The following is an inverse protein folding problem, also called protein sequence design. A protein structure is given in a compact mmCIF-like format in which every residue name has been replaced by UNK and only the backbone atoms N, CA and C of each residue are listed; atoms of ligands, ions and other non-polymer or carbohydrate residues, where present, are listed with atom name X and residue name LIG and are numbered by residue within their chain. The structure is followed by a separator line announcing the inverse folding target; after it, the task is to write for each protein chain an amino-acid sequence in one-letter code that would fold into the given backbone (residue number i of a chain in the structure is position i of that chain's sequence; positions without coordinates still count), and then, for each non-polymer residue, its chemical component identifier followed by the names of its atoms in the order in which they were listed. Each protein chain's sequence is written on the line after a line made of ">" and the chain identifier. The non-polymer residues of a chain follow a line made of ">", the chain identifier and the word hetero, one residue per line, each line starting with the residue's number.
data_IF_393824987579
#
_entry.id   IF_393824987579
#
_cell.length_a   1.000
_cell.length_b   1.000
_cell.length_c   1.000
_cell.angle_alpha   90.00
_cell.angle_beta   90.00
_cell.angle_gamma   90.00
#
_symmetry.space_group_name_H-M   'P 1'
#
loop_
_entity.id
_entity.type
_entity.pdbx_description
1 polymer ?
#
# COMPACT_ATOMS: atom_id res chain seq x y z
N UNK A 1 -45.36 46.13 -53.35
CA UNK A 1 -45.71 44.48 -53.00
C UNK A 1 -43.86 44.29 -52.30
N UNK A 2 -43.52 44.30 -51.13
CA UNK A 2 -42.35 43.86 -50.35
C UNK A 2 -42.34 42.19 -50.35
N UNK A 3 -41.60 41.84 -50.59
CA UNK A 3 -41.32 40.12 -50.13
C UNK A 3 -40.41 40.64 -48.68
N UNK A 4 -40.84 39.87 -47.33
CA UNK A 4 -39.78 39.44 -46.70
C UNK A 4 -39.73 37.73 -46.37
N UNK A 5 -38.13 38.30 -46.70
CA UNK A 5 -37.35 36.74 -46.40
C UNK A 5 -37.68 36.56 -45.34
N UNK A 6 -38.32 35.53 -44.59
CA UNK A 6 -38.03 35.03 -43.26
C UNK A 6 -36.50 34.05 -43.08
N UNK A 7 -35.52 34.05 -43.07
CA UNK A 7 -34.50 33.30 -42.47
C UNK A 7 -34.60 32.85 -41.06
N UNK A 8 -35.14 31.25 -41.50
CA UNK A 8 -35.05 30.46 -39.99
C UNK A 8 -33.93 30.09 -39.82
N UNK A 9 -32.65 30.43 -38.81
CA UNK A 9 -31.56 30.46 -37.76
C UNK A 9 -32.00 28.93 -37.56
N UNK A 10 -31.60 27.44 -38.18
CA UNK A 10 -32.01 26.65 -37.00
C UNK A 10 -30.81 26.40 -36.32
N UNK A 11 -30.30 26.21 -34.83
CA UNK A 11 -29.86 26.32 -33.71
C UNK A 11 -29.77 24.80 -33.67
N UNK A 12 -28.15 24.04 -34.08
CA UNK A 12 -28.21 22.83 -33.71
C UNK A 12 -27.61 23.08 -32.25
N UNK A 13 -28.13 22.36 -31.65
CA UNK A 13 -27.40 22.68 -29.75
C UNK A 13 -26.42 21.27 -30.26
N UNK A 14 -25.09 21.22 -29.89
CA UNK A 14 -24.66 19.97 -29.75
C UNK A 14 -24.52 19.62 -28.64
N UNK A 15 -25.15 19.00 -28.06
CA UNK A 15 -25.14 18.15 -26.97
C UNK A 15 -23.63 17.17 -26.77
N UNK A 16 -22.54 17.88 -26.47
CA UNK A 16 -21.83 17.39 -25.72
C UNK A 16 -22.15 16.22 -25.02
N UNK A 17 -22.56 15.00 -25.23
CA UNK A 17 -22.35 13.70 -24.22
C UNK A 17 -21.23 13.42 -23.47
N UNK A 18 -20.58 13.87 -22.70
CA UNK A 18 -19.30 13.83 -21.83
C UNK A 18 -19.78 12.36 -21.18
N UNK A 19 -19.60 11.49 -21.79
CA UNK A 19 -19.46 9.82 -21.37
C UNK A 19 -18.31 9.48 -20.75
N UNK A 20 -17.75 10.20 -20.09
CA UNK A 20 -16.93 8.90 -18.69
C UNK A 20 -17.27 7.54 -19.10
N UNK A 21 -16.01 6.97 -19.21
CA UNK A 21 -16.87 5.45 -19.28
C UNK A 21 -16.86 4.43 -18.22
N UNK A 22 -17.70 4.02 -18.51
CA UNK A 22 -17.81 3.22 -17.00
C UNK A 22 -17.59 2.01 -16.93
N UNK A 23 -16.67 2.40 -15.45
CA UNK A 23 -15.82 1.34 -15.25
C UNK A 23 -16.95 0.17 -15.33
N UNK A 24 -16.00 -1.09 -15.19
CA UNK A 24 -15.64 -2.58 -15.03
C UNK A 24 -16.19 -2.58 -13.44
N UNK A 25 -16.77 -3.77 -13.19
CA UNK A 25 -16.51 -4.22 -11.61
C UNK A 25 -15.38 -4.24 -11.21
N UNK A 26 -14.45 -5.09 -12.09
CA UNK A 26 -12.81 -5.41 -11.70
C UNK A 26 -12.24 -4.34 -11.75
N UNK A 27 -12.59 -3.58 -12.33
CA UNK A 27 -11.77 -1.71 -12.48
C UNK A 27 -11.98 -1.06 -11.07
N UNK A 28 -13.06 -1.31 -10.71
CA UNK A 28 -13.04 -0.83 -9.54
C UNK A 28 -13.02 -1.47 -8.18
N UNK A 29 -13.02 -2.72 -8.26
CA UNK A 29 -12.23 -3.26 -7.28
C UNK A 29 -10.89 -3.06 -6.97
N UNK A 30 -10.42 -3.35 -8.42
CA UNK A 30 -8.53 -2.94 -8.31
C UNK A 30 -8.47 -1.59 -7.62
N UNK A 31 -9.22 -0.24 -8.17
CA UNK A 31 -8.97 0.53 -7.08
C UNK A 31 -9.22 0.83 -6.11
N UNK A 32 -10.38 0.41 -5.59
CA UNK A 32 -10.40 0.19 -4.41
C UNK A 32 -9.35 -0.62 -3.49
N UNK A 33 -8.77 -1.49 -3.96
CA UNK A 33 -7.88 -2.19 -3.30
C UNK A 33 -6.61 -1.32 -3.20
N UNK A 34 -6.29 -0.56 -4.45
CA UNK A 34 -4.82 0.17 -4.41
C UNK A 34 -5.08 1.38 -2.94
N UNK A 35 -6.25 1.95 -3.55
CA UNK A 35 -6.63 3.32 -2.47
C UNK A 35 -6.46 2.44 -0.60
N UNK A 36 -7.08 1.07 -0.75
CA UNK A 36 -6.97 0.72 0.67
C UNK A 36 -5.19 0.43 1.06
N UNK A 37 -4.38 -0.35 0.11
CA UNK A 37 -3.41 -1.13 -0.10
C UNK A 37 -2.52 0.50 0.49
N UNK A 38 -2.59 1.62 0.42
CA UNK A 38 -1.78 2.82 -0.13
C UNK A 38 -1.82 3.31 0.94
N UNK A 39 -3.47 3.55 1.46
CA UNK A 39 -3.62 4.21 3.12
C UNK A 39 -3.22 3.14 3.99
N UNK A 40 -2.92 2.13 4.04
CA UNK A 40 -2.53 1.34 4.88
C UNK A 40 -1.22 1.30 5.27
N UNK A 41 -0.17 1.35 3.99
CA UNK A 41 1.43 1.48 4.35
C UNK A 41 1.39 3.13 4.50
N UNK A 42 0.73 4.68 3.94
CA UNK A 42 1.09 5.45 4.52
C UNK A 42 1.41 5.19 6.12
N UNK A 43 -0.23 5.08 6.46
CA UNK A 43 -0.61 4.46 7.57
C UNK A 43 0.82 4.24 8.82
N UNK A 44 0.99 3.19 7.74
CA UNK A 44 2.14 2.42 8.83
C UNK A 44 3.37 2.96 9.11
N UNK A 45 3.70 4.04 7.90
CA UNK A 45 5.33 4.23 7.38
C UNK A 45 5.01 5.74 8.54
N UNK A 46 3.91 5.94 8.56
CA UNK A 46 3.27 7.32 9.50
C UNK A 46 3.21 7.06 10.85
N UNK A 47 2.94 5.91 11.22
CA UNK A 47 2.79 5.91 12.87
C UNK A 47 1.28 6.01 13.19
N UNK A 48 0.68 5.81 12.29
CA UNK A 48 -0.94 5.87 12.32
C UNK A 48 -1.68 4.74 12.87
N UNK A 49 -1.28 3.95 14.21
CA UNK A 49 -2.35 3.05 14.23
C UNK A 49 -3.54 2.63 14.46
N UNK A 50 -4.19 4.09 14.63
CA UNK A 50 -5.82 3.28 14.44
C UNK A 50 -6.21 3.64 12.93
N UNK A 51 -5.49 4.28 11.85
CA UNK A 51 -6.12 4.24 10.28
C UNK A 51 -5.52 2.89 10.07
N UNK A 52 -4.41 2.42 10.76
CA UNK A 52 -3.89 0.91 10.44
C UNK A 52 -5.05 0.01 10.38
N UNK A 53 -5.31 0.14 11.79
CA UNK A 53 -6.10 -0.71 12.49
C UNK A 53 -7.51 -0.89 11.83
N UNK A 54 -8.06 0.13 11.44
CA UNK A 54 -9.43 0.62 11.07
C UNK A 54 -9.66 -0.19 9.45
N UNK A 55 -8.14 -0.28 8.86
CA UNK A 55 -8.07 -0.87 7.29
C UNK A 55 -7.60 -2.87 7.18
N UNK A 56 -7.42 -3.73 8.26
CA UNK A 56 -7.93 -4.52 8.67
C UNK A 56 -8.86 -5.12 9.41
N UNK A 57 -8.70 -6.74 8.70
CA UNK A 57 -10.12 -7.68 9.19
C UNK A 57 -9.40 -8.31 10.95
N UNK A 58 -10.83 -8.43 11.21
CA UNK A 58 -9.89 -8.91 12.54
C UNK A 58 -9.24 -9.96 13.04
N UNK A 59 -9.15 -10.84 11.75
CA UNK A 59 -8.14 -11.95 11.72
C UNK A 59 -6.99 -11.68 10.79
N UNK A 60 -6.79 -10.28 10.68
CA UNK A 60 -5.51 -9.93 9.66
C UNK A 60 -4.21 -10.83 10.63
N UNK A 61 -3.49 -10.71 9.68
CA UNK A 61 -1.99 -11.56 10.08
C UNK A 61 -1.01 -10.92 9.20
N UNK A 62 0.15 -10.68 9.71
CA UNK A 62 1.31 -9.94 9.18
C UNK A 62 2.54 -11.02 8.99
N UNK A 63 3.11 -11.58 7.83
CA UNK A 63 4.32 -12.35 8.07
C UNK A 63 5.17 -11.79 6.96
N UNK A 64 6.41 -12.43 8.27
CA UNK A 64 7.58 -11.65 7.87
C UNK A 64 8.40 -12.64 7.24
N UNK A 65 8.91 -12.68 5.80
CA UNK A 65 9.34 -13.99 5.02
C UNK A 65 11.05 -14.26 5.55
N UNK A 66 11.50 -14.95 5.21
CA UNK A 66 12.73 -15.55 5.46
C UNK A 66 13.12 -16.59 6.61
N UNK A 67 13.95 -16.69 6.71
CA UNK A 67 14.72 -17.94 7.30
C UNK A 67 15.49 -17.58 9.67
N UNK A 68 14.61 -16.22 9.73
CA UNK A 68 15.30 -15.68 10.81
C UNK A 68 14.87 -16.17 11.91
N UNK A 69 14.68 -15.97 13.07
CA UNK A 69 14.32 -16.56 14.43
C UNK A 69 12.85 -15.37 14.57
N UNK A 70 13.02 -14.48 13.57
CA UNK A 70 11.67 -13.53 13.70
C UNK A 70 10.84 -13.83 12.38
N UNK A 71 11.40 -14.88 11.91
CA UNK A 71 10.39 -14.67 10.58
C UNK A 71 9.64 -16.17 10.47
N UNK A 72 8.11 -15.20 10.99
CA UNK A 72 7.54 -16.14 11.25
C UNK A 72 5.90 -15.24 10.68
N UNK A 73 4.62 -15.76 10.97
CA UNK A 73 3.07 -14.82 11.31
C UNK A 73 2.86 -14.56 12.07
N UNK A 74 2.46 -13.08 12.72
CA UNK A 74 2.24 -12.48 13.72
C UNK A 74 0.69 -12.15 13.37
N UNK A 75 0.05 -12.06 14.78
CA UNK A 75 -1.27 -11.69 14.67
C UNK A 75 -1.61 -10.09 15.43
N UNK A 76 -1.75 -9.31 15.39
CA UNK A 76 -2.10 -7.73 15.39
C UNK A 76 -1.24 -7.28 16.35
N UNK A 77 -1.71 -7.85 17.88
CA UNK A 77 -0.92 -7.89 19.11
C UNK A 77 0.74 -8.27 19.04
N UNK A 78 1.29 -9.51 18.80
CA UNK A 78 2.71 -10.15 18.22
C UNK A 78 3.04 -8.93 17.14
N UNK A 79 2.42 -8.50 16.35
CA UNK A 79 3.25 -7.55 15.52
C UNK A 79 3.18 -6.24 15.92
N UNK A 80 2.69 -5.68 16.70
CA UNK A 80 2.95 -4.09 17.86
C UNK A 80 3.95 -4.73 18.37
N UNK A 81 4.60 -5.48 18.89
CA UNK A 81 5.30 -5.71 19.67
C UNK A 81 6.55 -5.88 18.98
N UNK A 82 6.57 -6.71 17.49
CA UNK A 82 7.59 -7.02 17.00
C UNK A 82 7.77 -5.22 16.39
N UNK A 83 7.24 -4.49 15.74
CA UNK A 83 6.97 -3.71 15.50
C UNK A 83 7.54 -2.30 16.39
N UNK A 84 7.48 -2.48 17.60
CA UNK A 84 7.49 -1.76 18.93
C UNK A 84 9.71 -2.05 19.11
N UNK A 85 9.69 -3.65 18.82
CA UNK A 85 11.25 -4.01 19.10
C UNK A 85 12.00 -3.25 18.01
N UNK A 86 11.70 -3.55 16.19
CA UNK A 86 11.84 -3.01 15.81
C UNK A 86 12.18 -1.40 15.45
N UNK A 87 11.50 -0.49 15.89
CA UNK A 87 11.75 0.81 16.64
C UNK A 87 12.46 0.78 16.95
N UNK A 88 13.10 0.37 17.78
CA UNK A 88 13.92 -0.19 19.13
C UNK A 88 16.08 0.03 18.08
N UNK A 89 15.56 -0.35 17.07
CA UNK A 89 17.00 -0.58 16.31
C UNK A 89 17.41 0.34 15.34
N UNK A 90 16.50 1.09 15.25
CA UNK A 90 16.51 2.35 13.66
C UNK A 90 16.97 3.49 14.90
N UNK A 91 17.92 4.34 14.18
CA UNK A 91 18.46 5.45 14.74
C UNK A 91 17.87 6.12 13.75
N UNK A 92 16.50 7.48 14.49
CA UNK A 92 16.32 8.44 13.93
C UNK A 92 15.03 7.91 13.59
N UNK A 93 14.37 8.49 12.28
CA UNK A 93 12.83 8.31 11.75
C UNK A 93 12.69 6.61 10.97
N UNK A 94 11.82 5.73 11.02
CA UNK A 94 11.75 5.04 10.47
C UNK A 94 11.36 5.93 9.15
N UNK A 95 11.79 5.08 8.14
CA UNK A 95 12.08 5.64 6.69
C UNK A 95 11.58 4.20 5.77
N UNK A 96 10.82 4.88 4.62
CA UNK A 96 10.53 4.07 3.39
C UNK A 96 9.93 4.54 2.08
N UNK A 97 10.72 4.74 0.70
CA UNK A 97 9.80 5.28 -0.05
C UNK A 97 9.41 4.95 -0.95
N UNK A 98 8.14 4.77 -1.34
CA UNK A 98 7.31 4.08 -2.15
C UNK A 98 7.75 4.41 -3.64
N UNK A 99 7.62 2.74 -4.05
CA UNK A 99 8.10 2.44 -5.43
C UNK A 99 7.79 2.22 -6.46
N UNK A 100 6.29 1.65 -6.15
CA UNK A 100 4.93 1.18 -7.19
C UNK A 100 3.71 -0.14 -6.57
N UNK A 101 3.38 -0.11 -6.78
CA UNK A 101 1.88 -0.97 -6.90
C UNK A 101 1.60 -1.63 -7.80
N UNK A 102 2.19 -2.61 -7.81
CA UNK A 102 0.29 -4.03 -9.20
C UNK A 102 -0.47 -4.09 -8.33
N UNK A 103 -1.67 -4.23 -8.86
CA UNK A 103 -2.59 -4.64 -7.83
C UNK A 103 -3.70 -5.65 -9.27
N UNK A 104 -4.17 -6.60 -8.87
CA UNK A 104 -5.19 -7.81 -9.32
C UNK A 104 -6.12 -7.81 -8.36
N UNK A 105 -7.33 -7.61 -8.74
CA UNK A 105 -8.65 -7.89 -8.16
C UNK A 105 -8.06 -7.41 -6.42
N UNK A 106 -8.81 -8.40 -5.41
CA UNK A 106 -8.15 -8.35 -3.83
C UNK A 106 -6.61 -8.30 -3.77
N UNK A 107 -6.05 -8.49 -4.70
CA UNK A 107 -4.87 -8.40 -4.06
C UNK A 107 -3.45 -7.61 -4.85
N UNK A 108 -2.64 -7.02 -3.93
CA UNK A 108 -1.53 -5.84 -4.12
C UNK A 108 -0.10 -6.50 -4.08
N UNK A 109 0.54 -6.20 -4.46
CA UNK A 109 1.94 -6.33 -4.44
C UNK A 109 2.78 -4.57 -4.33
N UNK A 110 2.94 -4.18 -3.52
CA UNK A 110 3.63 -3.03 -3.21
C UNK A 110 4.85 -2.95 -3.08
N UNK A 111 5.98 -1.69 -3.31
CA UNK A 111 7.24 -2.19 -3.77
C UNK A 111 7.81 -0.65 -3.42
N UNK A 112 8.60 -1.02 -2.30
CA UNK A 112 9.20 0.28 -1.67
C UNK A 112 10.79 0.56 -1.23
N UNK A 113 11.50 0.99 -0.70
CA UNK A 113 13.19 0.59 -0.21
C UNK A 113 13.10 1.97 1.10
N UNK A 114 13.58 1.21 1.91
CA UNK A 114 14.19 1.52 3.39
C UNK A 114 15.82 2.04 2.98
N UNK A 115 15.69 2.95 3.67
CA UNK A 115 16.54 4.43 3.89
C UNK A 115 17.26 4.66 4.99
N UNK A 116 17.55 3.73 6.15
CA UNK A 116 17.40 4.00 7.48
C UNK A 116 19.20 3.68 8.04
N UNK A 117 19.05 4.05 9.52
CA UNK A 117 19.97 3.70 9.88
C UNK A 117 19.85 3.21 11.05
N UNK A 118 20.67 1.41 11.04
CA UNK A 118 20.09 0.61 12.05
C UNK A 118 21.70 0.80 13.18
N UNK A 119 21.65 -0.49 13.88
CA UNK A 119 22.86 -0.79 14.86
C UNK A 119 23.86 -1.04 14.28
N UNK A 120 23.84 -2.00 13.36
CA UNK A 120 25.03 -2.18 12.42
C UNK A 120 25.49 -0.46 11.67
N UNK A 121 25.01 -0.16 11.65
CA UNK A 121 25.14 1.47 10.60
C UNK A 121 24.33 1.02 9.16
N UNK A 122 24.34 2.05 8.23
CA UNK A 122 23.28 2.07 7.22
C UNK A 122 22.57 1.00 7.05
N UNK A 123 21.09 1.02 6.94
CA UNK A 123 20.26 -0.18 6.89
C UNK A 123 19.55 0.29 5.70
N UNK A 124 19.81 -0.29 4.54
CA UNK A 124 18.74 0.11 3.07
C UNK A 124 18.85 -1.78 2.49
N UNK A 125 17.49 -1.43 2.70
CA UNK A 125 17.08 -2.96 2.04
C UNK A 125 15.79 -2.46 1.15
N UNK A 126 15.48 -3.33 0.09
CA UNK A 126 14.34 -3.47 -0.70
C UNK A 126 13.21 -4.35 -0.14
N UNK A 127 11.95 -3.77 -0.30
CA UNK A 127 11.05 -4.11 0.34
C UNK A 127 9.63 -4.70 -0.72
N UNK A 128 9.54 -5.52 -1.00
CA UNK A 128 8.17 -6.24 -1.64
C UNK A 128 6.78 -6.35 -0.50
N UNK A 129 5.57 -6.30 -0.45
CA UNK A 129 4.75 -6.20 0.30
C UNK A 129 3.64 -7.16 -0.22
N UNK A 130 3.00 -8.15 -0.22
CA UNK A 130 2.07 -8.38 -0.62
C UNK A 130 0.68 -8.63 0.18
N UNK A 131 -0.55 -7.64 -0.42
CA UNK A 131 -1.85 -7.49 0.29
C UNK A 131 -2.47 -8.48 -0.25
N UNK A 132 -3.47 -9.34 1.01
CA UNK A 132 -4.58 -9.90 0.51
C UNK A 132 -5.73 -9.09 1.06
N UNK A 133 -6.97 -8.47 0.18
CA UNK A 133 -8.47 -8.11 0.92
C UNK A 133 -9.32 -9.38 0.83
N UNK A 134 -10.25 -9.10 1.92
CA UNK A 134 -11.56 -9.94 2.11
C UNK A 134 -12.62 -9.11 0.69
N UNK A 135 -14.08 -9.66 0.88
CA UNK A 135 -14.95 -9.41 0.13
C UNK A 135 -15.35 -7.94 0.70
N UNK A 136 -15.07 -7.33 2.02
CA UNK A 136 -15.44 -5.79 2.52
C UNK A 136 -14.54 -5.26 2.56
N UNK A 137 -13.09 -5.26 1.54
CA UNK A 137 -12.06 -4.44 1.25
C UNK A 137 -11.29 -3.95 2.42
N UNK A 138 -11.48 -5.40 3.60
CA UNK A 138 -10.42 -5.10 4.72
C UNK A 138 -9.20 -6.20 4.11
N UNK A 139 -7.74 -5.62 4.84
CA UNK A 139 -7.07 -6.42 4.57
C UNK A 139 -6.85 -7.74 5.89
N UNK A 140 -6.71 -9.30 4.91
CA UNK A 140 -6.55 -10.15 5.92
C UNK A 140 -5.61 -10.32 5.67
N UNK A 141 -4.47 -10.31 4.71
CA UNK A 141 -3.12 -10.86 5.27
C UNK A 141 -2.12 -9.52 4.69
N UNK A 142 -0.95 -9.37 4.98
CA UNK A 142 -0.01 -8.50 4.72
C UNK A 142 1.92 -9.56 5.08
N UNK A 143 2.24 -10.09 3.66
CA UNK A 143 3.00 -10.45 3.90
C UNK A 143 4.21 -9.22 3.33
N UNK A 144 5.41 -9.47 4.08
CA UNK A 144 6.55 -9.01 4.18
C UNK A 144 7.67 -9.63 3.34
N UNK A 145 8.33 -9.22 2.16
CA UNK A 145 9.72 -9.80 1.56
C UNK A 145 10.88 -8.52 1.70
N UNK A 146 12.08 -8.95 2.34
CA UNK A 146 13.28 -8.55 2.32
C UNK A 146 14.57 -9.11 2.14
N UNK A 147 16.11 -8.62 2.32
CA UNK A 147 16.89 -9.04 2.07
C UNK A 147 17.90 -9.62 4.21
N UNK A 148 17.30 -11.19 4.57
CA UNK A 148 17.90 -11.44 5.78
C UNK A 148 18.80 -11.02 5.76
N UNK A 149 19.95 -10.95 5.23
CA UNK A 149 21.23 -10.56 5.02
C UNK A 149 21.68 -9.37 5.57
N UNK A 150 21.03 -8.44 4.89
CA UNK A 150 20.85 -6.42 5.17
C UNK A 150 19.98 -6.56 6.72
N UNK A 151 19.16 -7.11 6.75
CA UNK A 151 18.59 -6.93 8.23
C UNK A 151 19.43 -7.36 9.46
N UNK A 152 20.39 -8.31 9.29
CA UNK A 152 21.20 -9.18 10.25
C UNK A 152 22.17 -8.38 10.75
N UNK A 153 22.72 -7.88 8.88
CA UNK A 153 24.25 -6.56 9.20
C UNK A 153 24.00 -5.56 9.67
N UNK A 154 23.07 -5.35 8.94
CA UNK A 154 22.64 -3.62 9.24
C UNK A 154 22.16 -3.33 10.08
N UNK A 155 20.78 -3.92 10.34
CA UNK A 155 20.19 -3.32 11.67
C UNK A 155 20.41 -3.59 12.68
N UNK A 156 20.97 -5.32 13.16
CA UNK A 156 21.01 -5.84 14.07
C UNK A 156 22.29 -5.55 14.60
N UNK A 157 23.10 -5.35 13.52
CA UNK A 157 24.68 -5.22 13.52
C UNK A 157 25.08 -6.85 14.22
N UNK A 158 24.87 -7.12 13.47
CA UNK A 158 25.38 -8.94 13.84
C UNK A 158 27.14 -9.41 12.83
N UNK A 159 27.80 -9.67 12.84
CA UNK A 159 28.95 -10.16 11.84
C UNK A 159 28.83 -11.30 11.53
N UNK A 160 28.73 -11.56 10.34
CA UNK A 160 28.85 -13.32 9.48
C UNK A 160 29.96 -14.05 9.15
#
# INVERSE_FOLDING_TARGET
>A
MKNFISIFIMAVTIISCNNKPIKSQKEILTEQTRETVLKSYNAQISGDIETMKSLLSEDWTFTLTGELDISKTYNWEEFLEFAGYFGTLIKGNVGGEYKGIIVEGKTAMLFAEGRMEGVGGKYENDYAFKYTLNDEGKIVSQKEYLSDLLLVTQLYGQEI
#
